data_IF_973908269381
#
_entry.id   IF_973908269381
#
_cell.length_a   1.000
_cell.length_b   1.000
_cell.length_c   1.000
_cell.angle_alpha   90.00
_cell.angle_beta   90.00
_cell.angle_gamma   90.00
#
_symmetry.space_group_name_H-M   'P 1'
#
loop_
_entity.id
_entity.type
_entity.pdbx_description
1 polymer ?
#
# COMPACT_ATOMS: atom_id res chain seq x y z
N UNK A 1 -17.78 -14.28 3.60
CA UNK A 1 -18.71 -14.29 2.87
C UNK A 1 -18.22 -13.95 1.69
N UNK A 2 -17.11 -12.87 1.35
CA UNK A 2 -16.91 -12.33 0.12
C UNK A 2 -16.39 -13.02 -0.99
N UNK A 3 -15.89 -14.32 -0.33
CA UNK A 3 -15.60 -15.26 -0.93
C UNK A 3 -16.64 -16.36 -2.18
N UNK A 4 -17.70 -16.33 -1.55
CA UNK A 4 -19.09 -17.44 -1.81
C UNK A 4 -19.72 -16.16 -2.68
N UNK A 5 -19.15 -14.82 -2.46
CA UNK A 5 -20.05 -14.20 -3.56
C UNK A 5 -19.84 -14.55 -5.42
N UNK A 6 -18.69 -15.18 -5.93
CA UNK A 6 -18.59 -15.67 -7.15
C UNK A 6 -18.20 -14.15 -7.73
N UNK A 7 -17.64 -13.30 -6.79
CA UNK A 7 -17.23 -12.16 -7.56
C UNK A 7 -16.21 -11.74 -7.11
N UNK A 8 -14.66 -10.89 -8.09
CA UNK A 8 -13.58 -10.60 -7.65
C UNK A 8 -14.10 -9.45 -6.64
N UNK A 9 -12.79 -9.65 -5.57
CA UNK A 9 -13.00 -8.51 -4.67
C UNK A 9 -11.61 -7.97 -4.42
N UNK A 10 -11.16 -7.57 -3.54
CA UNK A 10 -10.03 -6.32 -3.25
C UNK A 10 -10.14 -6.53 -1.89
N UNK A 11 -9.84 -7.10 -0.62
CA UNK A 11 -9.31 -6.89 0.82
C UNK A 11 -8.30 -5.98 0.92
N UNK A 12 -8.59 -5.24 1.93
CA UNK A 12 -7.34 -3.80 2.07
C UNK A 12 -7.31 -4.01 3.89
N UNK A 13 -6.60 -4.51 4.27
CA UNK A 13 -6.29 -4.63 5.98
C UNK A 13 -4.89 -4.02 6.27
N UNK A 14 -5.18 -2.96 7.92
CA UNK A 14 -3.89 -2.21 8.31
C UNK A 14 -3.83 -3.09 9.64
N UNK A 15 -2.90 -3.01 9.87
CA UNK A 15 -2.91 -3.78 11.35
C UNK A 15 -2.19 -2.37 12.32
N UNK A 16 -2.21 -1.85 13.26
CA UNK A 16 -2.32 -1.31 14.16
C UNK A 16 -1.15 -1.27 15.14
N UNK A 17 -1.28 -2.54 15.81
CA UNK A 17 -0.48 -3.59 16.92
C UNK A 17 0.98 -3.22 17.39
N UNK A 18 1.38 -2.52 16.06
CA UNK A 18 3.07 -2.65 15.96
C UNK A 18 3.61 -0.67 15.94
N UNK A 19 2.25 -0.25 15.98
CA UNK A 19 2.36 1.57 16.00
C UNK A 19 3.05 1.93 17.16
N UNK A 20 4.16 2.78 16.66
CA UNK A 20 4.62 3.60 18.00
C UNK A 20 4.08 4.47 19.09
N UNK A 21 4.49 4.61 20.26
CA UNK A 21 5.75 4.52 20.48
C UNK A 21 6.38 3.21 21.05
N UNK A 22 5.38 2.57 21.38
CA UNK A 22 5.46 1.12 22.11
C UNK A 22 4.76 -0.09 21.66
N UNK A 23 4.09 0.34 20.88
CA UNK A 23 3.29 -0.95 19.97
C UNK A 23 2.08 -1.67 21.35
N UNK A 24 1.39 -2.71 20.76
CA UNK A 24 0.52 -3.09 21.40
C UNK A 24 0.73 -4.96 21.31
N UNK A 25 0.77 -5.76 22.51
CA UNK A 25 0.51 -7.23 21.92
C UNK A 25 -0.88 -7.61 22.25
N UNK A 26 -1.44 -8.19 21.24
CA UNK A 26 -3.20 -8.71 20.94
C UNK A 26 -3.13 -9.48 22.02
N UNK A 27 -4.71 -10.02 22.64
CA UNK A 27 -5.21 -10.78 23.33
C UNK A 27 -5.19 -12.34 22.85
N UNK A 28 -5.05 -12.47 21.40
CA UNK A 28 -4.64 -13.51 20.71
C UNK A 28 -3.43 -13.96 20.48
N UNK A 29 -2.09 -13.49 21.52
CA UNK A 29 -1.09 -13.94 21.36
C UNK A 29 -0.71 -14.42 22.96
N UNK A 30 -0.10 -15.55 23.01
CA UNK A 30 0.41 -16.08 24.32
C UNK A 30 1.83 -15.00 25.12
N UNK A 31 1.18 -14.03 25.47
CA UNK A 31 1.58 -12.91 25.94
C UNK A 31 3.40 -13.41 26.19
N UNK A 32 4.46 -14.03 25.24
CA UNK A 32 5.63 -13.82 25.09
C UNK A 32 6.16 -12.46 25.12
N UNK A 33 7.12 -12.39 26.41
CA UNK A 33 7.66 -11.18 26.26
C UNK A 33 8.94 -11.65 25.51
N UNK A 34 9.21 -10.78 24.12
CA UNK A 34 10.39 -10.93 24.10
C UNK A 34 11.60 -10.13 24.51
N UNK A 35 12.54 -10.69 25.08
CA UNK A 35 13.49 -9.94 25.64
C UNK A 35 14.62 -9.82 24.82
N UNK A 36 15.62 -8.36 25.14
CA UNK A 36 16.85 -7.62 24.08
C UNK A 36 17.38 -7.42 25.39
N UNK A 37 18.50 -8.26 25.46
CA UNK A 37 20.19 -7.41 26.11
C UNK A 37 19.35 -8.25 27.49
N UNK A 38 18.79 -8.76 27.94
CA UNK A 38 17.96 -9.44 28.99
C UNK A 38 17.03 -9.03 29.98
N UNK A 39 16.20 -7.44 28.69
CA UNK A 39 15.35 -7.04 29.38
C UNK A 39 13.88 -6.85 28.20
N UNK A 40 12.64 -7.25 28.86
CA UNK A 40 11.49 -7.07 27.71
C UNK A 40 11.41 -5.85 27.64
N UNK A 41 11.57 -6.11 25.95
CA UNK A 41 10.83 -5.05 24.60
C UNK A 41 9.47 -5.32 24.48
N UNK A 42 8.79 -4.09 24.69
CA UNK A 42 7.47 -3.74 24.12
C UNK A 42 7.10 -3.65 22.88
N UNK A 43 8.30 -3.23 21.66
CA UNK A 43 8.18 -3.08 20.33
C UNK A 43 8.32 -4.43 19.78
N UNK A 44 9.28 -4.91 20.21
CA UNK A 44 9.90 -6.37 19.57
C UNK A 44 8.66 -7.51 20.21
N UNK A 45 7.92 -7.43 20.92
CA UNK A 45 6.45 -8.53 21.68
C UNK A 45 5.65 -8.08 20.92
N UNK A 46 5.16 -6.63 20.36
CA UNK A 46 4.38 -6.52 19.83
C UNK A 46 4.27 -7.15 18.30
N UNK A 47 5.62 -6.45 18.18
CA UNK A 47 5.94 -7.40 16.21
C UNK A 47 6.26 -8.39 15.88
N UNK A 48 6.24 -9.16 17.10
CA UNK A 48 6.40 -10.84 17.13
C UNK A 48 4.97 -11.36 17.10
N UNK A 49 4.27 -10.58 18.39
CA UNK A 49 2.62 -11.37 18.15
C UNK A 49 1.94 -10.95 16.74
N UNK A 50 1.95 -9.57 16.06
CA UNK A 50 1.73 -9.40 15.37
C UNK A 50 1.82 -9.99 13.50
N UNK A 51 3.14 -10.56 13.62
CA UNK A 51 3.71 -11.66 12.87
C UNK A 51 3.34 -12.99 13.17
N UNK A 52 2.95 -13.53 14.32
CA UNK A 52 2.43 -14.61 14.48
C UNK A 52 0.85 -14.69 13.94
N UNK A 53 0.00 -13.56 14.44
CA UNK A 53 -1.24 -13.19 13.59
C UNK A 53 -1.04 -13.37 12.24
N UNK A 54 -0.56 -12.35 11.91
CA UNK A 54 -0.39 -12.49 10.48
C UNK A 54 -0.42 -13.76 9.46
N UNK A 55 0.76 -14.78 9.62
CA UNK A 55 1.01 -15.92 9.47
C UNK A 55 -0.31 -16.82 9.33
N UNK A 56 -0.89 -16.64 10.52
CA UNK A 56 -2.17 -17.45 11.04
C UNK A 56 -3.50 -17.19 9.91
N UNK A 57 -3.50 -16.29 9.59
CA UNK A 57 -4.44 -15.55 8.82
C UNK A 57 -3.68 -15.64 7.59
N UNK A 58 -2.56 -15.63 7.18
CA UNK A 58 -1.97 -16.29 5.72
C UNK A 58 -2.31 -17.83 5.47
N UNK A 59 -1.74 -18.37 6.52
CA UNK A 59 -1.84 -20.05 6.73
C UNK A 59 -3.73 -20.16 6.31
N UNK A 60 -4.40 -19.30 7.30
CA UNK A 60 -5.46 -19.80 6.89
C UNK A 60 -5.96 -20.02 5.62
N UNK A 61 -6.00 -18.73 4.78
CA UNK A 61 -6.12 -17.80 3.27
C UNK A 61 -5.65 -19.40 2.52
N UNK A 62 -4.23 -19.99 2.52
CA UNK A 62 -3.90 -20.64 2.16
C UNK A 62 -4.46 -22.10 1.96
N UNK A 63 -5.08 -22.49 3.31
CA UNK A 63 -5.82 -23.79 3.36
C UNK A 63 -6.74 -23.56 3.01
N UNK A 64 -7.37 -22.70 2.38
CA UNK A 64 -8.97 -22.61 1.43
C UNK A 64 -8.97 -23.17 0.05
N UNK A 65 -9.96 -23.37 -0.50
CA UNK A 65 -10.37 -24.02 -1.42
C UNK A 65 -10.13 -23.22 -2.90
N UNK A 66 -10.31 -21.90 -2.47
CA UNK A 66 -10.35 -20.56 -3.44
C UNK A 66 -8.69 -20.02 -3.78
N UNK A 67 -7.80 -20.44 -2.68
CA UNK A 67 -6.03 -20.19 -2.57
C UNK A 67 -5.44 -19.59 -3.79
N UNK A 68 -5.75 -21.09 -4.72
CA UNK A 68 -5.12 -20.95 -6.08
C UNK A 68 -5.52 -19.24 -6.95
N UNK A 69 -7.00 -18.64 -6.58
CA UNK A 69 -6.75 -17.93 -7.73
C UNK A 69 -6.54 -15.92 -6.46
N UNK A 70 -6.04 -16.73 -5.50
CA UNK A 70 -5.66 -15.61 -4.68
C UNK A 70 -4.34 -15.09 -4.74
N UNK A 71 -3.93 -13.94 -4.52
CA UNK A 71 -3.02 -12.64 -4.59
C UNK A 71 -3.34 -12.54 -3.14
N UNK A 72 -2.35 -12.64 -2.02
CA UNK A 72 -1.82 -12.24 -0.50
C UNK A 72 -0.55 -11.36 -1.19
N UNK A 73 -0.63 -9.45 -0.80
CA UNK A 73 0.18 -8.76 -0.76
C UNK A 73 0.55 -8.24 1.06
N UNK A 74 1.84 -8.65 1.38
CA UNK A 74 1.83 -7.93 2.64
C UNK A 74 3.25 -6.87 2.57
N UNK A 75 2.69 -5.88 3.05
CA UNK A 75 3.77 -4.45 2.90
C UNK A 75 3.82 -3.79 3.99
N UNK A 76 5.02 -3.35 4.14
CA UNK A 76 5.14 -2.46 5.37
C UNK A 76 4.71 -0.95 4.74
N UNK A 77 3.82 -0.17 5.49
CA UNK A 77 3.32 1.09 5.13
C UNK A 77 4.30 2.25 5.13
N UNK A 78 5.26 2.03 6.58
CA UNK A 78 6.92 2.92 6.18
C UNK A 78 8.24 1.88 6.91
N UNK A 79 8.87 2.77 7.69
CA UNK A 79 10.13 2.38 8.47
C UNK A 79 9.63 2.23 9.83
N UNK A 80 9.97 1.75 10.79
CA UNK A 80 9.31 1.89 11.97
C UNK A 80 10.39 3.28 12.72
N UNK A 81 9.18 4.09 13.19
CA UNK A 81 9.28 5.17 13.79
C UNK A 81 10.19 4.89 15.31
N UNK A 82 10.54 6.46 15.82
CA UNK A 82 10.94 5.87 17.12
C UNK A 82 10.08 5.58 18.10
N UNK A 83 10.55 4.08 18.83
CA UNK A 83 9.87 3.20 19.62
C UNK A 83 10.60 2.67 20.51
N UNK A 84 10.74 1.88 21.35
CA UNK A 84 11.14 1.20 22.62
C UNK A 84 12.42 0.34 21.76
N UNK A 85 12.28 -0.48 20.87
CA UNK A 85 13.43 -0.81 20.14
C UNK A 85 14.56 -0.02 19.25
N UNK A 86 14.43 1.36 19.45
CA UNK A 86 15.12 2.72 18.48
C UNK A 86 16.52 2.10 18.39
N UNK A 87 17.12 1.99 20.20
CA UNK A 87 18.07 1.95 19.81
C UNK A 87 19.42 0.69 18.93
N UNK A 88 18.50 -0.60 18.67
CA UNK A 88 18.88 -1.34 18.25
C UNK A 88 18.79 -1.12 16.75
N UNK A 89 17.31 -0.67 16.43
CA UNK A 89 16.73 -0.46 14.80
C UNK A 89 17.67 0.75 14.15
N UNK A 90 18.54 1.52 15.21
CA UNK A 90 18.94 2.86 14.39
C UNK A 90 20.54 2.69 13.84
N UNK A 91 21.30 1.21 13.98
CA UNK A 91 22.13 0.78 14.04
C UNK A 91 22.12 0.04 12.70
N UNK A 92 21.13 -0.61 12.54
CA UNK A 92 21.06 -1.56 11.18
C UNK A 92 20.66 -0.91 10.17
N UNK A 93 20.92 -1.48 9.01
CA UNK A 93 19.87 -1.03 7.77
C UNK A 93 18.49 -1.52 7.55
N UNK A 94 18.18 -0.88 7.98
CA UNK A 94 16.64 -0.81 7.44
C UNK A 94 15.45 -0.97 6.27
N UNK A 95 15.25 -1.77 6.18
CA UNK A 95 14.18 -2.12 5.18
C UNK A 95 12.81 -2.20 5.25
N UNK A 96 12.04 -1.77 4.29
CA UNK A 96 10.30 -2.22 4.10
C UNK A 96 10.37 -3.47 3.73
N UNK A 97 9.43 -3.89 4.33
CA UNK A 97 8.97 -5.75 4.12
C UNK A 97 7.76 -5.37 2.51
N UNK A 98 8.47 -6.14 1.93
CA UNK A 98 7.44 -6.06 0.44
C UNK A 98 7.28 -7.70 0.38
N UNK A 99 5.93 -8.66 0.51
CA UNK A 99 6.15 -9.85 -0.20
C UNK A 99 4.79 -9.98 -1.71
N UNK A 100 5.02 -11.16 -1.72
CA UNK A 100 3.59 -11.19 -2.67
C UNK A 100 3.46 -12.48 -2.28
N UNK A 101 2.36 -13.90 -1.93
CA UNK A 101 1.72 -14.84 -2.16
C UNK A 101 1.21 -15.20 -3.15
N UNK A 102 1.36 -16.15 -4.16
CA UNK A 102 0.22 -15.89 -5.16
C UNK A 102 0.17 -17.88 -5.05
N UNK A 103 -1.52 -18.24 -5.21
CA UNK A 103 -1.81 -19.54 -5.11
C UNK A 103 -1.46 -20.30 -6.35
N UNK A 104 -1.49 -19.33 -7.53
CA UNK A 104 -1.09 -20.09 -8.79
C UNK A 104 0.57 -20.25 -9.42
N UNK A 105 1.13 -20.02 -8.19
CA UNK A 105 2.98 -19.88 -8.56
C UNK A 105 3.38 -20.42 -7.01
N UNK A 106 3.62 -21.99 -7.33
CA UNK A 106 3.97 -22.58 -6.07
C UNK A 106 5.28 -21.89 -5.54
N UNK A 107 6.19 -21.92 -6.98
CA UNK A 107 7.75 -21.55 -6.65
C UNK A 107 7.60 -20.09 -5.91
N UNK A 108 9.24 -20.45 -4.83
CA UNK A 108 9.82 -19.15 -4.29
C UNK A 108 10.77 -18.22 -5.09
N UNK A 109 10.39 -17.14 -5.26
CA UNK A 109 11.32 -16.07 -5.89
C UNK A 109 11.64 -15.19 -5.24
N UNK A 110 13.10 -14.78 -5.00
CA UNK A 110 13.58 -13.46 -4.09
C UNK A 110 14.14 -12.24 -5.23
N UNK A 111 13.82 -11.44 -5.52
CA UNK A 111 13.79 -10.49 -6.44
C UNK A 111 15.39 -9.23 -5.96
N UNK A 112 16.02 -10.05 -6.42
CA UNK A 112 17.61 -9.57 -5.81
C UNK A 112 17.74 -7.61 -6.53
N UNK A 113 16.53 -6.62 -6.69
CA UNK A 113 15.99 -5.76 -7.39
C UNK A 113 16.57 -4.58 -6.19
N UNK A 114 17.29 -3.74 -6.59
CA UNK A 114 16.76 -2.30 -5.67
C UNK A 114 15.89 -1.45 -6.31
N UNK A 115 14.50 -1.75 -4.83
CA UNK A 115 13.65 -0.81 -4.71
C UNK A 115 13.34 0.10 -4.10
N UNK A 116 11.96 0.70 -4.28
CA UNK A 116 11.57 1.66 -2.99
C UNK A 116 10.29 1.65 -3.14
N UNK A 117 8.96 1.97 -1.85
CA UNK A 117 8.02 1.77 -1.82
C UNK A 117 7.08 2.53 -3.01
N UNK A 118 7.52 3.44 -3.61
CA UNK A 118 6.69 3.64 -4.87
C UNK A 118 6.71 2.63 -5.85
N UNK A 119 7.51 1.85 -5.89
CA UNK A 119 7.33 0.33 -6.52
C UNK A 119 6.27 -0.72 -6.60
N UNK A 120 6.02 -0.82 -4.93
CA UNK A 120 5.21 -1.98 -4.46
C UNK A 120 3.67 -1.46 -5.25
N UNK A 121 2.69 -0.60 -5.57
CA UNK A 121 1.73 -0.25 -5.82
C UNK A 121 1.74 -0.58 -7.53
N UNK A 122 2.90 -0.38 -8.57
CA UNK A 122 2.93 -0.84 -9.22
C UNK A 122 3.02 -2.22 -9.92
N UNK A 123 3.99 -2.79 -8.61
CA UNK A 123 4.16 -4.61 -8.82
C UNK A 123 2.43 -5.09 -8.14
N UNK A 124 2.32 -4.56 -7.65
CA UNK A 124 0.89 -4.89 -7.55
C UNK A 124 -0.38 -5.37 -8.90
N UNK A 125 -0.10 -3.96 -9.23
CA UNK A 125 -0.90 -3.77 -10.66
C UNK A 125 -0.28 -4.88 -11.54
N UNK A 126 0.41 -4.57 -12.13
CA UNK A 126 1.17 -5.59 -13.16
C UNK A 126 0.64 -7.52 -12.60
N UNK A 127 0.99 -7.68 -11.27
CA UNK A 127 0.65 -9.33 -11.08
C UNK A 127 -0.65 -9.46 -11.16
N UNK A 128 -1.79 -8.28 -11.06
CA UNK A 128 -3.10 -8.16 -11.51
C UNK A 128 -3.11 -8.51 -12.83
N UNK A 129 -2.33 -8.07 -13.94
CA UNK A 129 -2.19 -8.18 -15.09
C UNK A 129 -2.81 -6.42 -16.01
N UNK A 130 -2.67 -5.33 -14.82
CA UNK A 130 -2.77 -4.12 -15.48
C UNK A 130 -1.42 -3.91 -16.04
N UNK A 131 -1.14 -2.31 -15.47
CA UNK A 131 0.10 -1.55 -16.26
C UNK A 131 0.96 -2.16 -15.07
N UNK A 132 2.29 -1.87 -15.95
CA UNK A 132 3.62 -2.37 -15.18
C UNK A 132 4.23 -0.73 -14.68
N UNK A 133 3.44 0.35 -14.38
CA UNK A 133 3.84 1.49 -13.65
C UNK A 133 2.53 1.78 -13.06
N UNK A 134 2.79 3.03 -12.00
CA UNK A 134 1.95 3.83 -11.37
C UNK A 134 2.48 5.18 -11.24
N UNK A 135 2.30 6.26 -11.37
CA UNK A 135 3.08 7.14 -11.37
C UNK A 135 4.49 6.98 -11.45
N UNK A 136 5.35 7.38 -10.15
CA UNK A 136 6.71 7.25 -10.37
C UNK A 136 7.04 5.86 -9.93
N UNK A 137 6.27 4.49 -9.52
CA UNK A 137 6.69 3.40 -9.45
C UNK A 137 6.47 3.02 -10.18
N UNK A 138 7.33 1.87 -10.53
CA UNK A 138 7.79 0.86 -11.17
C UNK A 138 7.46 -0.79 -11.12
N UNK A 139 6.97 -1.70 -11.85
CA UNK A 139 7.39 -3.19 -11.60
C UNK A 139 8.40 -3.50 -11.00
N UNK A 140 8.62 -4.24 -9.97
CA UNK A 140 9.73 -4.92 -9.82
C UNK A 140 10.08 -6.24 -10.42
N UNK A 141 8.88 -6.84 -11.10
CA UNK A 141 8.75 -7.92 -12.48
C UNK A 141 9.36 -7.18 -14.07
N UNK A 142 9.19 -6.02 -14.08
CA UNK A 142 9.51 -5.50 -15.09
C UNK A 142 10.00 -4.10 -15.21
N UNK A 143 10.73 -3.81 -15.97
CA UNK A 143 11.00 -2.14 -16.05
C UNK A 143 11.96 -1.93 -15.31
N UNK A 144 12.55 -0.27 -15.01
CA UNK A 144 13.41 0.06 -14.06
C UNK A 144 12.88 0.73 -12.91
N UNK A 145 12.96 0.72 -11.92
CA UNK A 145 12.65 1.42 -10.93
C UNK A 145 13.54 3.21 -11.08
N UNK A 146 12.40 4.20 -10.18
CA UNK A 146 13.55 5.29 -9.93
C UNK A 146 14.50 5.18 -8.91
N UNK A 147 14.75 4.41 -8.35
CA UNK A 147 16.05 3.60 -7.32
C UNK A 147 17.47 3.42 -8.32
N UNK A 148 16.94 2.87 -9.53
CA UNK A 148 17.80 2.48 -10.43
C UNK A 148 17.82 3.57 -11.49
N UNK A 149 17.15 4.14 -11.57
CA UNK A 149 17.29 5.12 -12.75
C UNK A 149 17.70 6.09 -12.21
N UNK A 150 18.65 6.88 -10.97
CA UNK A 150 18.39 8.18 -10.11
C UNK A 150 19.20 7.31 -9.13
N UNK A 151 20.73 7.61 -9.00
CA UNK A 151 21.56 7.35 -8.04
C UNK A 151 21.11 8.07 -6.83
N UNK A 152 21.09 9.12 -7.16
CA UNK A 152 20.58 10.01 -5.43
C UNK A 152 18.62 10.06 -5.79
N UNK A 153 18.18 9.49 -5.49
CA UNK A 153 16.74 8.97 -5.20
C UNK A 153 16.54 10.04 -4.11
N UNK A 154 17.07 9.67 -3.40
CA UNK A 154 16.41 10.67 -1.83
C UNK A 154 16.09 12.08 -2.37
N UNK A 155 17.55 12.42 -2.84
CA UNK A 155 17.32 13.96 -3.12
C UNK A 155 16.41 14.56 -4.46
N UNK A 156 16.13 13.72 -4.92
CA UNK A 156 15.11 13.94 -6.09
C UNK A 156 13.61 13.87 -5.55
N UNK A 157 13.35 12.74 -4.53
CA UNK A 157 12.35 12.85 -4.11
C UNK A 157 11.78 14.12 -2.87
N UNK A 158 12.99 14.30 -2.14
CA UNK A 158 13.02 15.47 -1.31
C UNK A 158 12.68 16.88 -1.82
N UNK A 159 13.08 17.09 -3.29
CA UNK A 159 12.80 18.06 -4.17
C UNK A 159 11.76 17.75 -4.91
N UNK A 160 11.13 16.73 -5.42
CA UNK A 160 10.13 16.55 -5.79
C UNK A 160 8.87 16.64 -4.95
N UNK A 161 8.69 16.70 -3.71
CA UNK A 161 8.02 16.68 -2.24
C UNK A 161 6.99 18.00 -2.36
N UNK A 162 7.12 18.93 -2.02
CA UNK A 162 6.25 19.73 -3.19
C UNK A 162 5.30 19.56 -4.20
N UNK A 163 6.04 18.95 -4.79
CA UNK A 163 4.69 18.70 -6.19
C UNK A 163 4.12 17.40 -6.11
N UNK A 164 4.16 16.83 -5.29
CA UNK A 164 3.88 15.08 -5.01
C UNK A 164 2.67 15.74 -3.48
N UNK A 165 2.98 16.73 -2.62
CA UNK A 165 2.03 17.06 -1.30
C UNK A 165 0.76 17.99 -2.63
N UNK A 166 1.33 18.64 -3.78
CA UNK A 166 0.36 19.20 -4.37
C UNK A 166 -1.00 18.55 -4.55
N UNK A 167 0.15 17.40 -5.58
CA UNK A 167 -1.30 16.46 -6.12
C UNK A 167 -2.30 15.95 -5.37
N UNK A 168 -1.87 15.70 -3.88
CA UNK A 168 -2.82 15.17 -3.18
C UNK A 168 -3.84 16.11 -2.60
N UNK A 169 -3.27 17.79 -2.77
CA UNK A 169 -4.30 18.71 -2.30
C UNK A 169 -5.38 19.14 -3.70
N UNK A 170 -6.57 17.80 -2.83
CA UNK A 170 -7.87 17.80 -3.92
C UNK A 170 -8.48 19.51 -3.41
N UNK A 171 -9.23 20.08 -4.68
CA UNK A 171 -9.58 21.45 -4.09
C UNK A 171 -10.34 21.87 -3.31
N UNK A 172 -10.49 22.41 -2.33
CA UNK A 172 -11.18 22.96 -0.80
C UNK A 172 -12.08 22.85 -1.29
N UNK A 173 -13.22 23.33 -2.15
CA UNK A 173 -14.34 23.47 -2.02
C UNK A 173 -14.97 22.58 -2.58
N UNK A 174 -14.86 21.68 -3.27
CA UNK A 174 -15.99 20.31 -3.49
C UNK A 174 -16.60 20.06 -2.58
N UNK A 175 -17.61 21.36 -2.00
CA UNK A 175 -18.37 20.94 -0.40
C UNK A 175 -19.53 20.21 -0.19
N UNK A 176 -20.08 19.81 -1.61
CA UNK A 176 -21.21 18.72 -2.16
C UNK A 176 -20.95 18.03 -3.68
N UNK A 177 -20.78 16.59 -3.99
CA UNK A 177 -21.54 16.05 -5.37
C UNK A 177 -22.37 15.26 -5.00
N UNK A 178 -23.24 14.73 -5.47
CA UNK A 178 -24.30 13.70 -6.13
C UNK A 178 -24.42 12.57 -6.95
N UNK A 179 -23.84 11.53 -6.51
CA UNK A 179 -23.30 10.29 -7.58
C UNK A 179 -24.92 9.31 -8.12
N UNK A 180 -25.10 9.49 -9.20
CA UNK A 180 -26.63 8.99 -9.54
C UNK A 180 -26.05 7.61 -10.49
N UNK A 181 -25.82 6.43 -9.35
CA UNK A 181 -25.53 5.12 -10.11
C UNK A 181 -26.03 4.51 -11.16
N UNK A 182 -27.58 4.79 -10.89
CA UNK A 182 -28.34 4.53 -11.96
C UNK A 182 -28.19 4.86 -13.96
N UNK A 183 -28.07 6.52 -13.52
CA UNK A 183 -27.93 7.32 -14.82
C UNK A 183 -26.10 7.72 -15.05
N UNK A 184 -25.57 6.77 -14.20
CA UNK A 184 -23.98 7.02 -14.68
C UNK A 184 -23.50 8.53 -14.24
N UNK A 185 -24.06 9.04 -13.69
CA UNK A 185 -23.70 10.73 -13.74
C UNK A 185 -23.06 10.93 -12.19
N UNK A 186 -22.74 12.20 -12.38
CA UNK A 186 -21.60 12.80 -11.01
C UNK A 186 -22.64 14.69 -11.18
N UNK A 187 -23.17 14.73 -9.93
CA UNK A 187 -23.48 16.26 -10.25
C UNK A 187 -22.51 17.34 -9.24
N UNK A 188 -22.20 17.90 -9.35
CA UNK A 188 -21.32 19.11 -8.24
C UNK A 188 -21.29 20.66 -9.00
N UNK A 189 -21.68 21.48 -8.03
CA UNK A 189 -21.66 22.84 -8.42
C UNK A 189 -22.61 23.10 -9.45
N UNK A 190 -23.68 22.74 -9.11
CA UNK A 190 -24.73 23.13 -10.18
C UNK A 190 -24.96 22.27 -12.06
N UNK A 191 -23.71 21.86 -11.55
CA UNK A 191 -23.17 20.47 -13.19
C UNK A 191 -23.62 19.41 -13.24
N UNK A 192 -24.05 18.60 -13.78
CA UNK A 192 -23.93 17.27 -14.12
C UNK A 192 -23.31 17.08 -15.31
N UNK A 193 -22.56 15.70 -14.82
CA UNK A 193 -21.59 15.01 -15.57
C UNK A 193 -21.45 13.77 -16.01
N UNK A 194 -21.36 13.25 -17.11
CA UNK A 194 -21.50 11.42 -17.58
C UNK A 194 -20.02 11.01 -16.70
N UNK A 195 -20.16 9.95 -16.23
CA UNK A 195 -18.87 9.01 -15.25
C UNK A 195 -18.72 8.05 -16.88
N UNK A 196 -17.19 8.11 -16.83
CA UNK A 196 -16.16 8.55 -16.33
C UNK A 196 -15.82 9.55 -16.62
N UNK A 197 -15.99 10.90 -15.60
CA UNK A 197 -14.99 12.31 -15.55
C UNK A 197 -13.52 12.05 -14.75
N UNK A 198 -12.95 12.94 -16.01
CA UNK A 198 -11.35 13.23 -15.68
C UNK A 198 -11.22 14.78 -15.60
N UNK A 199 -11.21 15.49 -14.42
CA UNK A 199 -10.80 17.06 -13.87
C UNK A 199 -9.85 17.79 -14.20
N UNK A 200 -9.50 18.64 -15.12
CA UNK A 200 -8.11 19.72 -15.09
C UNK A 200 -8.60 20.33 -13.33
N UNK A 201 -7.40 20.12 -12.86
CA UNK A 201 -7.72 21.25 -11.61
C UNK A 201 -6.45 21.78 -11.79
N UNK A 202 -6.51 23.13 -11.65
CA UNK A 202 -5.76 24.21 -11.24
C UNK A 202 -5.86 24.80 -10.09
N UNK A 203 -4.93 25.54 -9.71
CA UNK A 203 -4.77 26.44 -8.26
C UNK A 203 -6.10 27.16 -7.76
N UNK A 204 -7.08 27.64 -8.24
CA UNK A 204 -8.25 28.40 -8.12
C UNK A 204 -9.78 27.15 -9.07
N UNK A 205 -9.37 26.81 -10.04
CA UNK A 205 -10.35 26.15 -10.55
C UNK A 205 -10.94 25.01 -10.95
N UNK A 206 -11.27 24.07 -10.81
CA UNK A 206 -11.87 22.70 -11.38
C UNK A 206 -12.71 22.30 -12.70
N UNK A 207 -12.29 22.29 -13.77
CA UNK A 207 -12.74 22.00 -15.06
C UNK A 207 -12.95 21.11 -15.59
N UNK A 208 -14.24 20.23 -15.99
CA UNK A 208 -14.03 19.47 -16.39
C UNK A 208 -13.83 18.66 -18.41
N UNK A 209 -12.68 17.97 -18.04
CA UNK A 209 -12.08 17.74 -19.37
C UNK A 209 -12.74 17.29 -20.51
N UNK A 210 -12.72 17.65 -21.98
CA UNK A 210 -13.84 17.35 -23.14
C UNK A 210 -13.30 15.37 -22.84
N UNK A 211 -14.29 14.70 -23.88
CA UNK A 211 -14.04 13.35 -23.96
C UNK A 211 -12.29 13.34 -24.71
N UNK A 212 -12.40 13.89 -25.62
CA UNK A 212 -11.07 14.03 -26.47
C UNK A 212 -10.20 13.96 -26.31
N UNK A 213 -9.72 14.56 -24.78
CA UNK A 213 -8.89 14.69 -24.39
C UNK A 213 -8.62 13.55 -23.13
N UNK A 214 -9.18 12.15 -23.48
CA UNK A 214 -9.42 11.22 -22.41
C UNK A 214 -8.46 10.21 -23.45
N UNK A 215 -8.04 9.97 -24.81
CA UNK A 215 -7.13 9.49 -25.29
C UNK A 215 -5.85 9.66 -24.79
#
# INVERSE_FOLDING_TARGET
ELSRSGQRFSLFTLTVDTHHPDGFISRTCNRKKYDFDGKPNQSFSAVSCSQENIATFINKIKASPWFKDTVIVVSSDHLAMNNTAWKYLNKQDRNNLFFVIRGDKPQQETLAVKRNTMDNGATVLDILGGDNYLGLGRSSLSGQSMSEIFLNIKEKTLAWKPDIIRLWKFPKEMKEFTIDQQKNMIAFSGSHFRLPLLLRVSDKRVEPLPESEYS
#
